data_IF_022007295788
#
_entry.id   IF_022007295788
#
_cell.length_a   1.000
_cell.length_b   1.000
_cell.length_c   1.000
_cell.angle_alpha   90.00
_cell.angle_beta   90.00
_cell.angle_gamma   90.00
#
_symmetry.space_group_name_H-M   'P 1'
#
loop_
_entity.id
_entity.type
_entity.pdbx_description
1 polymer ?
#
# COMPACT_ATOMS: atom_id res chain seq x y z
N UNK A 1 -17.55 6.58 -7.87
CA UNK A 1 -18.79 6.49 -7.05
C UNK A 1 -17.88 5.31 -6.85
N UNK A 2 -17.86 4.30 -7.35
CA UNK A 2 -17.65 2.70 -6.72
C UNK A 2 -15.86 2.41 -5.77
N UNK A 3 -14.89 3.76 -6.22
CA UNK A 3 -13.90 3.07 -5.45
C UNK A 3 -13.72 4.33 -4.32
N UNK A 4 -14.57 5.46 -4.38
CA UNK A 4 -14.82 6.21 -3.23
C UNK A 4 -15.32 5.80 -1.86
N UNK A 5 -16.55 4.92 -2.23
CA UNK A 5 -17.54 3.71 -1.09
C UNK A 5 -16.80 2.86 -0.98
N UNK A 6 -15.71 2.13 -1.73
CA UNK A 6 -14.54 0.93 -1.51
C UNK A 6 -13.38 1.34 -0.61
N UNK A 7 -13.29 3.13 -0.77
CA UNK A 7 -12.12 3.94 0.15
C UNK A 7 -12.82 4.46 1.72
N UNK A 8 -13.96 4.61 1.53
CA UNK A 8 -14.85 5.19 2.81
C UNK A 8 -15.26 3.49 3.38
N UNK A 9 -15.40 2.32 2.79
CA UNK A 9 -16.03 1.44 3.85
C UNK A 9 -14.26 0.71 4.33
N UNK A 10 -13.13 0.58 3.13
CA UNK A 10 -11.93 0.01 4.00
C UNK A 10 -11.18 0.88 4.97
N UNK A 11 -11.46 2.45 4.45
CA UNK A 11 -11.07 2.93 5.65
C UNK A 11 -11.33 3.13 7.37
N UNK A 12 -12.66 2.84 7.30
CA UNK A 12 -13.71 2.82 8.38
C UNK A 12 -13.74 1.49 9.12
N UNK A 13 -13.69 0.36 8.44
CA UNK A 13 -13.85 -0.96 8.96
C UNK A 13 -12.29 -1.75 9.31
N UNK A 14 -11.42 -1.09 7.99
CA UNK A 14 -10.31 -1.99 8.38
C UNK A 14 -8.97 -0.72 8.64
N UNK A 15 -9.23 0.30 9.04
CA UNK A 15 -8.08 1.37 9.24
C UNK A 15 -7.14 1.49 8.52
N UNK A 16 -7.28 1.28 6.84
CA UNK A 16 -6.33 1.10 6.16
C UNK A 16 -6.53 2.05 4.94
N UNK A 17 -5.67 3.21 4.46
CA UNK A 17 -5.61 4.17 3.55
C UNK A 17 -5.64 3.20 1.58
N UNK A 18 -5.43 2.10 2.11
CA UNK A 18 -4.64 1.49 0.88
C UNK A 18 -5.75 0.52 0.47
N UNK A 19 -6.08 0.30 -1.08
CA UNK A 19 -7.09 -1.00 -1.48
C UNK A 19 -6.33 -1.73 -2.02
N UNK A 20 -5.21 -2.12 -2.10
CA UNK A 20 -4.35 -3.00 -2.65
C UNK A 20 -4.23 -4.00 -1.48
N UNK A 21 -3.69 -5.66 -1.54
CA UNK A 21 -3.64 -6.59 -1.13
C UNK A 21 -2.43 -6.41 0.19
N UNK A 22 -2.25 -7.01 1.20
CA UNK A 22 -1.62 -7.17 1.87
C UNK A 22 -0.14 -7.87 1.99
N UNK A 23 0.88 -8.05 2.66
CA UNK A 23 2.00 -8.33 2.58
C UNK A 23 2.20 -9.36 3.66
N UNK A 24 2.52 -10.70 4.04
CA UNK A 24 2.50 -11.02 5.13
C UNK A 24 3.83 -11.95 5.67
N UNK A 25 4.93 -11.25 5.63
CA UNK A 25 6.23 -12.08 5.74
C UNK A 25 6.36 -13.06 7.08
N UNK A 26 6.99 -14.15 6.61
CA UNK A 26 7.35 -14.81 7.63
C UNK A 26 6.32 -15.81 8.89
N UNK A 27 5.29 -15.97 7.52
CA UNK A 27 4.04 -16.94 8.09
C UNK A 27 3.14 -16.47 9.04
N UNK A 28 3.11 -14.78 8.86
CA UNK A 28 1.92 -14.19 9.79
C UNK A 28 1.06 -14.81 9.26
N UNK A 29 -0.18 -14.89 10.61
CA UNK A 29 -2.08 -15.38 10.05
C UNK A 29 -2.25 -13.93 9.36
N UNK A 30 -3.14 -13.98 7.92
CA UNK A 30 -3.96 -12.74 7.40
C UNK A 30 -5.44 -13.10 8.36
N UNK A 31 -5.11 -11.84 9.30
CA UNK A 31 -6.05 -11.18 9.86
C UNK A 31 -6.74 -10.07 9.63
N UNK A 32 -7.66 -9.36 9.67
CA UNK A 32 -8.47 -8.11 9.68
C UNK A 32 -7.38 -7.05 10.42
N UNK A 33 -6.83 -7.76 11.62
CA UNK A 33 -5.89 -7.04 12.58
C UNK A 33 -4.53 -6.53 12.51
N UNK A 34 -4.39 -7.52 11.55
CA UNK A 34 -2.66 -7.03 10.89
C UNK A 34 -2.78 -6.29 9.18
N UNK A 35 -4.45 -6.16 9.45
CA UNK A 35 -4.15 -6.16 7.19
C UNK A 35 -3.52 -4.98 6.86
N UNK A 36 -3.69 -3.81 7.50
CA UNK A 36 -3.03 -2.49 7.02
C UNK A 36 -1.70 -2.47 7.74
N UNK A 37 -1.00 -3.57 8.64
CA UNK A 37 0.43 -3.23 8.52
C UNK A 37 0.86 -4.44 7.47
N UNK A 38 0.24 -5.57 6.46
CA UNK A 38 0.31 -6.18 6.15
C UNK A 38 0.34 -5.42 4.21
N UNK A 39 -0.58 -4.19 4.76
CA UNK A 39 -0.77 -3.48 3.28
C UNK A 39 0.61 -2.53 3.30
N UNK A 40 1.55 -2.12 4.45
CA UNK A 40 2.57 -1.06 4.77
C UNK A 40 3.77 -2.11 3.83
N UNK A 41 3.78 -3.17 4.88
CA UNK A 41 4.70 -4.28 4.69
C UNK A 41 4.53 -4.78 2.38
N UNK A 42 3.82 -4.47 2.08
CA UNK A 42 3.52 -4.94 1.08
C UNK A 42 4.41 -3.79 -0.13
N UNK A 43 3.55 -2.29 0.70
CA UNK A 43 4.45 -0.88 -0.32
C UNK A 43 5.94 -1.24 -0.12
N UNK A 44 6.35 -1.27 1.53
CA UNK A 44 7.62 -1.69 1.59
C UNK A 44 8.36 -2.62 1.07
N UNK A 45 7.85 -3.72 0.58
CA UNK A 45 8.96 -4.91 -0.10
C UNK A 45 8.81 -4.62 -1.86
N UNK A 46 8.12 -3.58 -1.99
CA UNK A 46 7.96 -2.89 -3.53
C UNK A 46 9.86 -1.50 -3.55
N UNK A 47 9.11 -0.95 -2.54
CA UNK A 47 10.21 0.41 -2.11
C UNK A 47 11.85 -0.31 -1.79
N UNK A 48 11.74 -1.64 -1.56
CA UNK A 48 12.51 -2.12 -0.93
C UNK A 48 13.59 -2.89 -1.89
N UNK A 49 12.94 -3.11 -3.66
CA UNK A 49 13.26 -3.76 -4.47
C UNK A 49 13.24 -3.00 -5.32
N UNK A 50 13.50 -1.32 -5.34
CA UNK A 50 13.49 -0.01 -6.28
C UNK A 50 15.32 -0.09 -6.77
N UNK A 51 15.81 -0.24 -7.78
CA UNK A 51 17.63 -0.21 -7.92
C UNK A 51 17.61 1.20 -7.86
N UNK A 52 19.00 1.27 -6.91
CA UNK A 52 19.63 2.04 -6.32
C UNK A 52 19.70 3.58 -7.52
N UNK A 53 19.47 4.52 -7.33
CA UNK A 53 20.09 5.47 -8.82
C UNK A 53 18.89 5.75 -9.62
N UNK A 54 17.56 5.03 -9.56
CA UNK A 54 16.00 5.53 -9.58
C UNK A 54 15.94 6.75 -9.87
N UNK A 55 15.69 7.65 -11.12
CA UNK A 55 15.48 8.78 -11.19
C UNK A 55 14.04 9.13 -11.55
N UNK A 56 13.63 8.48 -12.09
CA UNK A 56 11.30 8.63 -11.63
C UNK A 56 11.22 7.42 -11.96
N UNK A 57 9.97 7.69 -11.53
CA UNK A 57 9.12 6.33 -11.34
C UNK A 57 7.67 6.56 -12.18
N UNK A 58 7.09 5.43 -12.44
CA UNK A 58 5.88 5.64 -13.37
C UNK A 58 4.99 4.79 -13.12
N UNK A 59 4.45 5.22 -11.62
CA UNK A 59 3.25 4.57 -10.95
C UNK A 59 1.48 4.22 -11.98
N UNK A 60 1.82 2.94 -12.71
CA UNK A 60 1.07 2.60 -13.31
C UNK A 60 -0.67 2.12 -13.06
N UNK A 61 -1.71 2.97 -12.84
CA UNK A 61 -3.07 2.27 -11.85
C UNK A 61 -2.87 2.74 -10.84
N UNK A 62 -2.04 3.74 -10.25
CA UNK A 62 -1.90 4.12 -8.92
C UNK A 62 -3.11 4.28 -7.78
N UNK A 63 -4.10 3.70 -8.12
CA UNK A 63 -5.43 3.94 -7.01
C UNK A 63 -5.74 5.09 -5.99
N UNK A 64 -5.69 5.44 -5.34
CA UNK A 64 -5.84 6.01 -4.10
C UNK A 64 -4.61 7.66 -3.96
N UNK A 65 -3.17 6.87 -4.65
CA UNK A 65 -1.86 7.19 -4.36
C UNK A 65 -1.28 7.32 -3.41
N UNK A 66 -1.25 6.52 -2.91
CA UNK A 66 -0.35 6.61 -1.39
C UNK A 66 0.56 5.86 -1.64
N UNK A 67 0.88 4.79 -2.51
CA UNK A 67 2.39 4.27 -2.67
C UNK A 67 3.20 5.17 -3.53
N UNK A 68 2.46 6.25 -4.28
CA UNK A 68 2.80 7.41 -5.00
C UNK A 68 3.62 8.36 -4.13
N UNK A 69 2.72 8.39 -3.48
CA UNK A 69 3.07 9.88 -1.97
C UNK A 69 4.21 9.33 -0.88
N UNK A 70 4.13 8.09 -0.64
CA UNK A 70 5.20 7.19 0.12
C UNK A 70 6.47 7.28 -0.79
N UNK A 71 6.47 6.88 -2.16
CA UNK A 71 8.15 6.94 -2.81
C UNK A 71 8.34 8.54 -3.19
N UNK A 72 7.45 9.40 -2.94
CA UNK A 72 7.45 11.13 -2.70
C UNK A 72 8.42 11.53 -1.52
N UNK A 73 7.75 11.06 -0.64
CA UNK A 73 8.63 11.42 0.81
C UNK A 73 9.82 10.60 1.19
N UNK A 74 10.51 9.78 0.71
CA UNK A 74 11.46 9.01 0.50
C UNK A 74 12.55 9.75 -0.09
N UNK A 75 12.31 11.24 -0.86
CA UNK A 75 13.54 12.00 -1.93
C UNK A 75 13.91 11.04 -3.21
#
# INVERSE_FOLDING_TARGET
>A
VGLDIGLAVGRFFLNTEDLHYGYWPNGKEATVHNFAEAQDDHSQLIIDYIPDKTKSILDVGSGSGNLALKLLNLG
#
